data_IF_281211684405
#
_entry.id   IF_281211684405
#
_cell.length_a   1.000
_cell.length_b   1.000
_cell.length_c   1.000
_cell.angle_alpha   90.00
_cell.angle_beta   90.00
_cell.angle_gamma   90.00
#
_symmetry.space_group_name_H-M   'P 1'
#
loop_
_entity.id
_entity.type
_entity.pdbx_description
1 polymer ?
#
# COMPACT_ATOMS: atom_id res chain seq x y z
N UNK A 1 -18.65 57.05 3.04
CA UNK A 1 -18.91 55.76 2.75
C UNK A 1 -17.30 55.29 2.65
N UNK A 2 -16.58 55.18 3.83
CA UNK A 2 -15.08 54.52 3.47
C UNK A 2 -15.62 53.18 3.15
N UNK A 3 -14.56 53.46 1.68
CA UNK A 3 -14.46 52.04 1.07
C UNK A 3 -13.01 51.55 1.35
N UNK A 4 -12.93 50.64 2.15
CA UNK A 4 -11.99 49.92 2.55
C UNK A 4 -11.45 48.97 1.26
N UNK A 5 -10.16 49.27 1.08
CA UNK A 5 -9.25 48.61 0.18
C UNK A 5 -8.46 47.63 0.43
N UNK A 6 -8.89 46.75 1.40
CA UNK A 6 -8.57 45.73 2.20
C UNK A 6 -8.71 44.34 1.55
N UNK A 7 -10.51 44.99 0.42
CA UNK A 7 -11.63 43.73 0.92
C UNK A 7 -10.97 42.54 -0.62
N UNK A 8 -10.17 42.80 -1.47
CA UNK A 8 -9.91 42.26 -2.62
C UNK A 8 -8.73 40.97 -2.08
N UNK A 9 -8.01 41.18 -0.82
CA UNK A 9 -6.94 40.04 -1.08
C UNK A 9 -7.32 39.13 0.35
N UNK A 10 -8.57 39.29 0.49
CA UNK A 10 -9.27 38.28 2.01
C UNK A 10 -9.63 37.25 1.37
N UNK A 11 -11.01 37.53 0.21
CA UNK A 11 -11.28 36.56 -0.89
C UNK A 11 -10.47 35.63 -1.49
N UNK A 12 -8.95 35.48 -1.69
CA UNK A 12 -8.05 35.29 -2.45
C UNK A 12 -7.81 34.00 -1.74
N UNK A 13 -7.46 34.58 -0.14
CA UNK A 13 -6.51 33.49 0.13
C UNK A 13 -7.68 32.05 0.79
N UNK A 14 -8.82 32.78 1.45
CA UNK A 14 -9.63 32.18 1.70
C UNK A 14 -10.30 30.98 0.77
N UNK A 15 -10.71 31.28 -0.70
CA UNK A 15 -10.81 30.57 -1.41
C UNK A 15 -9.22 29.67 -2.12
N UNK A 16 -8.60 30.28 -1.92
CA UNK A 16 -7.13 29.18 -2.49
C UNK A 16 -7.29 27.98 -1.34
N UNK A 17 -7.44 28.19 -0.13
CA UNK A 17 -7.95 27.55 0.99
C UNK A 17 -8.35 26.32 1.35
N UNK A 18 -9.79 26.96 0.94
CA UNK A 18 -11.06 26.04 1.05
C UNK A 18 -10.88 25.07 -0.84
N UNK A 19 -10.27 25.19 -1.89
CA UNK A 19 -10.13 24.74 -2.84
C UNK A 19 -9.46 23.59 -2.37
N UNK A 20 -7.76 23.93 -1.72
CA UNK A 20 -6.80 23.14 -0.79
C UNK A 20 -7.69 21.56 -0.16
N UNK A 21 -8.40 22.15 0.64
CA UNK A 21 -8.84 21.09 1.45
C UNK A 21 -10.15 20.38 0.52
N UNK A 22 -11.35 20.94 0.21
CA UNK A 22 -12.11 20.13 -0.71
C UNK A 22 -11.28 19.01 -1.71
N UNK A 23 -9.74 19.63 -2.14
CA UNK A 23 -9.06 18.39 -2.90
C UNK A 23 -8.71 17.19 -2.43
N UNK A 24 -7.98 17.58 -1.01
CA UNK A 24 -7.55 16.73 -0.40
C UNK A 24 -8.37 15.42 0.59
N UNK A 25 -9.96 16.26 0.61
CA UNK A 25 -10.87 15.32 1.44
C UNK A 25 -11.84 14.59 0.06
N UNK A 26 -11.83 15.64 -0.63
CA UNK A 26 -12.30 14.41 -1.99
C UNK A 26 -11.34 13.44 -2.47
N UNK A 27 -9.73 13.50 -2.54
CA UNK A 27 -8.93 12.51 -2.74
C UNK A 27 -8.75 11.22 -1.60
N UNK A 28 -8.82 11.75 -0.60
CA UNK A 28 -8.99 10.86 0.87
C UNK A 28 -10.17 10.12 0.79
N UNK A 29 -11.32 10.91 0.69
CA UNK A 29 -12.35 9.66 1.09
C UNK A 29 -12.77 9.09 -0.42
N UNK A 30 -12.86 9.83 -1.79
CA UNK A 30 -12.56 8.60 -2.81
C UNK A 30 -11.33 7.53 -2.59
N UNK A 31 -10.47 7.30 -2.45
CA UNK A 31 -9.77 6.37 -2.11
C UNK A 31 -10.05 5.48 -1.22
N UNK A 32 -10.19 6.13 0.31
CA UNK A 32 -11.03 4.93 1.08
C UNK A 32 -12.46 4.25 0.97
N UNK A 33 -12.76 4.99 0.02
CA UNK A 33 -14.14 4.56 -0.47
C UNK A 33 -14.30 2.84 -1.32
N UNK A 34 -13.11 3.36 -2.01
CA UNK A 34 -12.76 2.55 -2.81
C UNK A 34 -12.01 1.44 -2.30
N UNK A 35 -11.23 1.37 -0.98
CA UNK A 35 -10.40 0.60 -0.47
C UNK A 35 -11.22 0.08 0.51
N UNK A 36 -12.53 0.70 1.15
CA UNK A 36 -13.60 -0.15 1.80
C UNK A 36 -14.34 -1.40 0.76
N UNK A 37 -15.00 -0.82 0.23
CA UNK A 37 -15.22 -1.42 -1.21
C UNK A 37 -14.84 -2.67 -1.16
N UNK A 38 -13.34 -2.53 -1.71
CA UNK A 38 -12.69 -3.94 -2.13
C UNK A 38 -11.88 -4.47 -1.09
N UNK A 39 -11.53 -3.89 0.42
CA UNK A 39 -11.87 -4.84 1.49
C UNK A 39 -12.93 -5.69 1.65
N UNK A 40 -13.90 -5.40 1.57
CA UNK A 40 -15.17 -5.93 2.06
C UNK A 40 -15.74 -7.13 1.09
N UNK A 41 -15.12 -6.99 -0.43
CA UNK A 41 -15.53 -7.84 -1.41
C UNK A 41 -14.25 -9.42 -1.21
N UNK A 42 -13.09 -8.58 -0.75
CA UNK A 42 -11.71 -9.41 -0.97
C UNK A 42 -12.38 -9.91 0.41
N UNK A 43 -12.26 -9.60 1.46
CA UNK A 43 -12.79 -10.85 2.62
C UNK A 43 -13.96 -11.14 2.38
N UNK A 44 -14.87 -11.37 1.94
CA UNK A 44 -15.95 -12.31 1.12
C UNK A 44 -15.71 -13.27 1.04
N UNK A 45 -14.85 -13.14 -0.64
CA UNK A 45 -14.71 -14.01 -1.37
C UNK A 45 -13.71 -15.04 -0.61
N UNK A 46 -12.82 -14.33 0.54
CA UNK A 46 -11.44 -15.19 1.04
C UNK A 46 -12.06 -16.16 2.04
N UNK A 47 -12.57 -15.33 2.56
CA UNK A 47 -13.74 -16.65 3.69
C UNK A 47 -14.27 -17.54 3.19
N UNK A 48 -14.88 -17.21 2.17
CA UNK A 48 -16.14 -18.30 1.70
C UNK A 48 -14.90 -19.60 1.13
N UNK A 49 -13.64 -18.76 0.27
CA UNK A 49 -13.01 -19.63 -0.21
C UNK A 49 -12.32 -20.49 0.41
N UNK A 50 -11.46 -19.59 1.46
CA UNK A 50 -9.81 -20.52 2.13
C UNK A 50 -9.89 -20.52 3.41
N UNK A 51 -11.28 -20.91 4.45
CA UNK A 51 -11.34 -21.03 5.38
C UNK A 51 -10.36 -22.50 6.19
N UNK A 52 -9.55 -23.34 5.30
CA UNK A 52 -9.33 -24.53 5.80
C UNK A 52 -7.94 -24.66 5.58
N UNK A 53 -7.14 -23.09 5.42
CA UNK A 53 -5.58 -23.03 4.92
C UNK A 53 -4.52 -22.50 6.14
N UNK A 54 -2.98 -23.13 7.06
CA UNK A 54 -2.54 -22.73 7.76
C UNK A 54 -2.08 -21.19 7.42
N UNK A 55 -1.86 -20.64 6.21
CA UNK A 55 -1.58 -19.39 5.68
C UNK A 55 -2.72 -18.38 6.30
N UNK A 56 -3.94 -19.17 6.35
CA UNK A 56 -5.61 -18.17 6.27
C UNK A 56 -5.19 -16.80 7.15
N UNK A 57 -5.00 -17.65 8.58
CA UNK A 57 -4.50 -16.51 9.59
C UNK A 57 -3.33 -15.45 9.67
N UNK A 58 -2.32 -15.56 8.86
CA UNK A 58 -1.45 -14.61 8.37
C UNK A 58 -1.91 -13.89 6.87
N UNK A 59 -2.44 -13.99 5.99
CA UNK A 59 -2.93 -13.57 5.40
C UNK A 59 -4.60 -12.45 6.22
N UNK A 60 -4.84 -13.19 6.25
CA UNK A 60 -6.66 -12.16 6.92
C UNK A 60 -5.60 -11.15 8.25
N UNK A 61 -5.19 -11.67 8.92
CA UNK A 61 -4.04 -10.22 10.12
C UNK A 61 -3.62 -9.05 9.02
N UNK A 62 -2.78 -9.70 8.01
CA UNK A 62 -2.28 -8.52 7.15
C UNK A 62 -3.41 -7.70 6.30
N UNK A 63 -4.32 -8.42 6.18
CA UNK A 63 -5.48 -7.62 5.61
C UNK A 63 -6.46 -6.56 6.62
N UNK A 64 -6.65 -6.89 7.87
CA UNK A 64 -7.25 -6.22 8.83
C UNK A 64 -6.07 -5.09 9.00
N UNK A 65 -4.86 -5.20 9.23
CA UNK A 65 -3.62 -4.42 9.86
C UNK A 65 -3.94 -3.38 8.54
N UNK A 66 -3.82 -3.56 7.76
CA UNK A 66 -3.08 -2.75 6.79
C UNK A 66 -4.74 -1.94 6.55
N UNK A 67 -5.83 -2.48 6.23
CA UNK A 67 -7.14 -1.82 6.46
C UNK A 67 -7.36 -0.69 7.72
N UNK A 68 -6.84 -1.34 9.08
CA UNK A 68 -7.07 -0.50 10.27
C UNK A 68 -6.05 0.82 10.10
N UNK A 69 -4.65 0.44 9.61
CA UNK A 69 -4.17 1.82 9.51
C UNK A 69 -4.32 2.70 8.19
N UNK A 70 -4.83 2.14 7.44
CA UNK A 70 -5.49 3.14 6.56
C UNK A 70 -6.62 3.78 7.21
N UNK A 71 -7.12 3.30 7.41
CA UNK A 71 -8.45 3.88 8.48
C UNK A 71 -8.21 4.80 9.87
N UNK A 72 -7.43 4.35 10.59
CA UNK A 72 -6.53 5.15 11.40
C UNK A 72 -6.09 6.85 10.51
N UNK A 73 -5.35 6.35 9.69
CA UNK A 73 -4.55 7.51 8.86
C UNK A 73 -5.72 8.28 8.44
N UNK A 74 -6.18 8.05 7.70
CA UNK A 74 -7.84 8.61 7.04
C UNK A 74 -8.73 9.06 8.11
N UNK A 75 -8.79 8.61 9.30
CA UNK A 75 -9.68 9.51 10.53
C UNK A 75 -8.66 10.15 11.37
N UNK A 76 -7.76 10.67 11.57
CA UNK A 76 -6.31 11.32 12.12
C UNK A 76 -6.80 12.30 10.84
N UNK A 77 -6.22 12.18 9.41
CA UNK A 77 -6.40 13.34 8.38
C UNK A 77 -7.58 14.12 8.26
N UNK A 78 -9.03 13.42 8.69
CA UNK A 78 -10.09 14.46 9.07
C UNK A 78 -10.33 15.15 10.31
N UNK A 79 -10.02 14.60 11.07
CA UNK A 79 -9.83 15.35 12.14
C UNK A 79 -9.18 16.78 12.14
N UNK A 80 -7.71 16.31 11.62
CA UNK A 80 -6.62 17.97 11.72
C UNK A 80 -7.15 18.30 10.68
N UNK A 81 -8.08 18.03 9.58
CA UNK A 81 -8.74 19.18 8.61
C UNK A 81 -9.75 19.90 9.23
N UNK A 82 -10.69 18.91 10.35
CA UNK A 82 -11.64 19.20 10.73
C UNK A 82 -11.31 20.90 11.83
N UNK A 83 -10.16 20.09 12.54
CA UNK A 83 -9.90 21.31 13.72
C UNK A 83 -9.04 22.43 12.80
N UNK A 84 -8.27 22.66 11.63
CA UNK A 84 -8.27 23.54 10.68
C UNK A 84 -9.10 24.70 10.36
N UNK A 85 -10.55 24.12 10.19
CA UNK A 85 -11.80 24.62 9.81
C UNK A 85 -12.41 25.58 10.88
N UNK A 86 -11.68 25.31 12.34
CA UNK A 86 -12.29 25.99 13.40
C UNK A 86 -11.94 27.68 13.11
N UNK A 87 -13.09 28.60 12.91
CA UNK A 87 -12.64 30.26 13.28
C UNK A 87 -12.02 30.25 14.95
N UNK A 88 -10.59 30.56 14.90
CA UNK A 88 -10.42 31.29 15.85
C UNK A 88 -10.53 32.25 15.84
N UNK A 89 -10.78 32.79 17.24
CA UNK A 89 -11.38 34.04 17.65
C UNK A 89 -11.19 34.92 16.81
N UNK A 90 -12.51 36.11 16.56
CA UNK A 90 -12.21 36.91 15.86
C UNK A 90 -11.14 37.93 17.07
N UNK A 91 -9.76 38.24 16.17
CA UNK A 91 -8.87 39.27 17.28
C UNK A 91 -9.47 40.27 16.30
N UNK A 92 -9.29 41.49 17.61
CA UNK A 92 -10.11 42.88 16.96
C UNK A 92 -9.86 43.59 16.27
N UNK A 93 -8.01 42.87 15.55
CA UNK A 93 -7.75 43.44 14.12
C UNK A 93 -8.39 42.96 12.72
N UNK A 94 -9.18 41.86 12.69
CA UNK A 94 -9.74 41.66 11.72
C UNK A 94 -9.32 40.53 10.78
N UNK A 95 -8.13 40.23 11.42
CA UNK A 95 -7.35 39.26 10.41
C UNK A 95 -7.39 37.93 10.10
N UNK A 96 -8.02 37.52 9.16
CA UNK A 96 -8.38 35.64 8.90
C UNK A 96 -6.70 35.16 9.17
N UNK A 97 -6.56 34.58 10.55
CA UNK A 97 -5.42 34.03 10.75
C UNK A 97 -5.62 32.87 9.61
N UNK A 98 -4.75 33.03 8.07
CA UNK A 98 -5.00 31.71 7.26
C UNK A 98 -5.11 30.31 8.10
N UNK A 99 -5.41 29.38 7.07
CA UNK A 99 -4.99 28.34 7.46
C UNK A 99 -3.59 27.76 7.87
N UNK A 100 -3.41 27.13 9.01
CA UNK A 100 -2.22 27.20 9.34
C UNK A 100 -2.19 25.79 9.03
N UNK A 101 -1.13 25.72 7.57
CA UNK A 101 -0.80 24.61 7.09
C UNK A 101 0.42 24.01 8.18
N UNK A 102 -0.35 22.89 8.68
CA UNK A 102 0.68 22.38 9.65
C UNK A 102 0.45 20.94 8.74
N UNK A 103 0.33 20.37 7.11
CA UNK A 103 -0.55 19.52 6.76
C UNK A 103 -0.05 17.97 7.12
N UNK A 104 0.89 18.18 8.06
CA UNK A 104 1.38 16.48 8.36
C UNK A 104 2.09 16.25 9.52
N UNK A 105 1.15 16.21 10.45
CA UNK A 105 1.62 16.35 12.15
C UNK A 105 2.59 15.00 11.95
N UNK A 106 3.52 14.74 13.15
CA UNK A 106 4.24 13.72 13.10
C UNK A 106 3.56 12.43 13.50
N UNK A 107 2.59 12.06 13.96
CA UNK A 107 2.14 10.74 14.15
C UNK A 107 1.34 10.19 12.53
N UNK A 108 1.03 11.19 11.47
CA UNK A 108 1.03 10.81 10.18
C UNK A 108 2.37 9.64 9.22
N UNK A 109 3.30 10.73 9.37
CA UNK A 109 4.73 10.34 9.18
C UNK A 109 4.82 8.74 10.10
N UNK A 110 4.53 8.72 11.44
CA UNK A 110 4.75 7.43 11.86
C UNK A 110 3.82 6.19 11.27
N UNK A 111 2.63 6.59 11.05
CA UNK A 111 1.75 5.88 10.39
C UNK A 111 2.02 5.22 9.05
N UNK A 112 1.97 6.35 8.32
CA UNK A 112 2.91 5.85 6.84
C UNK A 112 3.49 5.44 6.42
N UNK A 113 4.77 5.32 7.54
CA UNK A 113 6.11 4.61 7.67
C UNK A 113 5.94 3.22 8.09
N UNK A 114 5.08 3.11 9.19
CA UNK A 114 4.38 1.79 9.51
C UNK A 114 3.96 1.03 8.08
N UNK A 115 3.02 1.19 7.63
CA UNK A 115 2.66 1.08 6.45
C UNK A 115 3.54 0.14 5.50
N UNK A 116 4.37 1.86 5.05
CA UNK A 116 5.03 1.30 4.43
C UNK A 116 6.29 -0.02 4.70
N UNK A 117 6.05 -0.64 5.68
CA UNK A 117 7.51 -1.82 6.01
C UNK A 117 6.45 -2.81 6.67
N UNK A 118 5.13 -2.65 6.70
CA UNK A 118 4.17 -3.73 6.57
C UNK A 118 3.54 -3.98 4.70
N UNK A 119 4.00 -3.53 3.82
CA UNK A 119 4.45 -3.69 2.77
C UNK A 119 5.27 -3.84 2.18
N UNK A 120 6.34 -3.93 2.49
CA UNK A 120 7.86 -4.23 2.30
C UNK A 120 7.85 -5.64 2.96
N UNK A 121 7.90 -5.52 4.30
CA UNK A 121 7.67 -7.04 4.53
C UNK A 121 6.89 -7.79 4.17
N UNK A 122 5.46 -7.91 3.28
CA UNK A 122 4.80 -8.80 2.53
C UNK A 122 5.46 -9.16 1.59
N UNK A 123 6.10 -8.21 0.73
CA UNK A 123 7.03 -8.49 -0.37
C UNK A 123 8.07 -9.27 -0.57
N UNK A 124 8.74 -9.18 0.42
CA UNK A 124 10.15 -9.82 0.98
C UNK A 124 9.27 -11.03 1.00
N UNK A 125 8.68 -11.30 1.91
CA UNK A 125 8.28 -12.61 2.86
C UNK A 125 7.77 -13.38 1.18
N UNK A 126 7.07 -12.73 0.57
CA UNK A 126 6.57 -13.70 -0.92
C UNK A 126 7.92 -14.12 -1.73
N UNK A 127 8.60 -12.74 -1.50
CA UNK A 127 9.85 -13.44 -2.77
C UNK A 127 10.51 -13.90 -1.85
N UNK A 128 11.33 -14.44 -0.44
CA UNK A 128 11.72 -15.22 0.02
C UNK A 128 11.06 -16.99 -0.33
N UNK A 129 10.05 -16.93 -0.28
CA UNK A 129 8.89 -18.31 -0.06
C UNK A 129 9.35 -18.36 -1.49
N UNK A 130 9.05 -17.68 -2.98
CA UNK A 130 9.14 -18.11 -4.27
C UNK A 130 10.79 -18.78 -4.36
N UNK A 131 12.02 -18.46 -3.94
CA UNK A 131 13.58 -18.53 -4.10
C UNK A 131 13.36 -19.94 -3.61
N UNK A 132 12.52 -20.56 -2.50
CA UNK A 132 12.59 -21.92 -2.08
C UNK A 132 13.61 -21.63 -0.79
N UNK A 133 13.02 -20.53 0.22
CA UNK A 133 13.59 -20.24 1.06
C UNK A 133 15.02 -19.45 1.07
N UNK A 134 15.66 -19.38 0.06
CA UNK A 134 17.02 -19.33 0.05
C UNK A 134 17.39 -17.62 0.19
N UNK A 135 18.28 -17.19 1.65
CA UNK A 135 18.09 -15.89 1.88
C UNK A 135 19.30 -15.26 1.38
N UNK A 136 19.58 -15.68 0.53
CA UNK A 136 20.82 -14.90 -0.22
C UNK A 136 20.44 -13.62 -1.19
N UNK A 137 19.05 -14.08 -1.90
CA UNK A 137 18.29 -13.18 -2.83
C UNK A 137 17.41 -12.46 -1.99
N UNK A 138 17.41 -12.69 -0.58
CA UNK A 138 16.74 -11.77 0.25
C UNK A 138 17.36 -10.62 1.07
N UNK A 139 18.57 -10.74 1.13
CA UNK A 139 19.41 -9.80 2.26
C UNK A 139 19.38 -8.33 1.91
N UNK A 140 19.72 -8.55 0.31
CA UNK A 140 19.17 -6.78 -0.20
C UNK A 140 17.95 -5.93 0.12
N UNK A 141 16.87 -6.54 -0.18
CA UNK A 141 15.66 -6.37 0.26
C UNK A 141 15.82 -5.61 1.63
N UNK A 142 15.69 -6.91 2.43
CA UNK A 142 15.50 -6.64 3.90
C UNK A 142 16.76 -5.75 4.57
N UNK A 143 18.20 -5.76 4.15
CA UNK A 143 18.54 -4.52 4.23
C UNK A 143 17.65 -2.77 4.11
N UNK A 144 16.99 -2.63 2.78
CA UNK A 144 16.28 -1.66 2.23
C UNK A 144 15.38 -1.72 3.61
N UNK A 145 14.27 -2.59 3.84
CA UNK A 145 13.58 -2.44 4.91
C UNK A 145 13.72 -2.55 6.68
N UNK A 146 14.80 -2.92 6.32
CA UNK A 146 15.45 -2.35 8.14
C UNK A 146 15.77 -0.40 7.88
N UNK A 147 16.42 -0.28 6.97
CA UNK A 147 16.79 1.53 6.41
C UNK A 147 15.28 1.97 6.80
N UNK A 148 14.43 1.13 6.53
CA UNK A 148 12.13 1.92 6.59
C UNK A 148 12.30 1.95 7.82
N UNK A 149 12.51 0.46 8.60
CA UNK A 149 12.46 0.43 10.56
C UNK A 149 13.40 1.82 10.67
N UNK A 150 14.33 1.52 10.47
CA UNK A 150 15.67 2.55 11.39
C UNK A 150 14.67 3.97 11.20
N UNK A 151 13.91 4.46 9.93
CA UNK A 151 13.62 5.72 10.33
C UNK A 151 12.02 5.66 10.77
N UNK A 152 11.38 4.79 10.80
CA UNK A 152 10.22 4.76 11.51
C UNK A 152 10.68 4.84 13.43
N UNK A 153 11.34 4.09 13.83
CA UNK A 153 12.19 4.63 15.17
C UNK A 153 12.56 5.91 15.35
N UNK A 154 12.93 6.56 14.61
CA UNK A 154 13.60 7.65 14.67
C UNK A 154 13.02 8.51 14.54
N UNK A 155 11.49 8.68 13.61
CA UNK A 155 10.25 9.57 13.92
C UNK A 155 9.39 8.76 15.04
N UNK A 156 9.42 7.99 15.70
CA UNK A 156 8.70 7.36 17.15
C UNK A 156 9.32 8.40 18.24
N UNK A 157 11.15 8.60 18.10
CA UNK A 157 11.74 9.21 19.11
C UNK A 157 11.47 10.78 19.20
N UNK A 158 12.27 11.10 17.98
CA UNK A 158 12.02 13.02 17.51
C UNK A 158 11.19 13.46 16.92
N UNK A 159 10.32 13.05 17.07
CA UNK A 159 8.94 14.20 17.13
C UNK A 159 8.84 15.73 16.11
N UNK A 160 9.57 16.36 17.34
CA UNK A 160 9.75 17.40 17.24
C UNK A 160 10.55 18.33 16.37
N UNK A 161 11.88 17.29 15.64
CA UNK A 161 12.93 17.86 15.24
C UNK A 161 12.12 18.67 13.93
N UNK A 162 12.69 19.39 13.37
CA UNK A 162 12.07 20.13 11.83
C UNK A 162 12.54 19.39 10.69
N UNK A 163 13.20 18.51 11.00
CA UNK A 163 13.86 17.22 9.95
C UNK A 163 13.09 15.81 9.97
N UNK A 164 13.02 16.07 11.07
CA UNK A 164 12.04 14.33 11.46
C UNK A 164 10.86 14.39 10.55
N UNK A 165 10.18 15.19 10.32
CA UNK A 165 9.02 15.14 9.56
C UNK A 165 9.16 14.78 7.86
N UNK A 166 10.48 15.43 7.54
CA UNK A 166 10.73 15.38 5.89
C UNK A 166 11.29 14.47 5.71
N UNK A 167 12.02 13.59 6.71
CA UNK A 167 13.24 12.23 6.82
C UNK A 167 12.31 10.93 6.05
N UNK A 168 11.17 10.75 6.58
CA UNK A 168 10.22 9.27 5.78
C UNK A 168 10.05 9.71 4.69
N UNK A 169 9.94 10.88 4.01
CA UNK A 169 8.98 11.02 2.44
C UNK A 169 10.37 10.89 1.83
N UNK A 170 11.84 11.67 2.17
CA UNK A 170 12.63 12.10 1.35
C UNK A 170 13.41 10.69 1.08
N UNK A 171 13.82 9.52 2.34
CA UNK A 171 14.59 8.64 2.11
C UNK A 171 13.86 7.26 2.53
N UNK A 172 12.39 6.98 2.80
CA UNK A 172 11.44 6.41 3.20
C UNK A 172 10.96 5.99 1.65
N UNK A 173 10.34 6.80 0.97
CA UNK A 173 9.69 6.67 -0.23
C UNK A 173 10.71 6.26 -0.97
N UNK A 174 12.02 6.24 -1.29
CA UNK A 174 12.97 5.93 -2.43
C UNK A 174 13.57 4.28 -1.89
N UNK A 175 13.78 4.01 -0.58
CA UNK A 175 13.96 2.80 0.10
C UNK A 175 13.08 1.94 -0.15
N UNK A 176 11.92 2.20 0.19
CA UNK A 176 10.76 0.87 -0.30
C UNK A 176 10.68 1.03 -2.15
N UNK A 177 10.73 1.76 -2.15
CA UNK A 177 10.28 1.79 -3.91
C UNK A 177 11.59 1.36 -4.49
N UNK A 178 13.13 1.24 -4.36
CA UNK A 178 14.47 0.53 -4.70
C UNK A 178 13.56 -1.09 -3.84
N UNK A 179 13.45 -1.18 -3.34
CA UNK A 179 13.35 -2.59 -2.61
C UNK A 179 11.97 -3.21 -3.38
N UNK A 180 10.38 -2.70 -3.47
CA UNK A 180 9.61 -2.90 -4.38
C UNK A 180 10.14 -3.91 -6.15
N UNK A 181 10.91 -2.47 -6.39
CA UNK A 181 11.27 -2.75 -7.78
C UNK A 181 11.78 -4.24 -7.74
N UNK A 182 12.90 -3.95 -7.10
CA UNK A 182 13.86 -5.39 -6.73
C UNK A 182 13.09 -6.41 -6.57
N UNK A 183 12.59 -6.40 -5.28
CA UNK A 183 11.42 -7.45 -5.45
C UNK A 183 10.69 -8.03 -6.27
N UNK A 184 9.86 -6.63 -7.46
CA UNK A 184 9.28 -7.58 -8.39
C UNK A 184 10.05 -7.92 -9.24
N UNK A 185 11.33 -7.05 -9.98
CA UNK A 185 12.19 -7.51 -10.91
C UNK A 185 12.85 -9.05 -10.84
N UNK A 186 12.83 -9.58 -8.88
CA UNK A 186 13.50 -10.78 -8.92
C UNK A 186 12.24 -11.66 -8.60
N UNK A 187 10.86 -11.70 -8.58
CA UNK A 187 9.82 -12.36 -9.24
C UNK A 187 9.82 -12.63 -10.71
N UNK A 188 10.14 -11.63 -11.56
CA UNK A 188 9.97 -11.47 -12.71
C UNK A 188 10.80 -12.11 -13.13
N UNK A 189 11.96 -12.29 -12.84
CA UNK A 189 13.34 -12.94 -13.46
C UNK A 189 12.83 -14.74 -13.20
N UNK A 190 12.65 -15.11 -12.23
CA UNK A 190 12.42 -16.05 -11.29
C UNK A 190 10.87 -16.73 -12.54
N UNK A 191 9.69 -16.14 -12.18
CA UNK A 191 8.70 -16.51 -13.39
C UNK A 191 8.95 -16.68 -14.98
N UNK A 192 10.31 -16.07 -15.30
CA UNK A 192 9.84 -15.49 -16.64
C UNK A 192 11.26 -16.92 -16.87
N UNK A 193 12.31 -17.41 -15.97
CA UNK A 193 13.27 -18.50 -16.03
C UNK A 193 12.11 -19.94 -15.88
N UNK A 194 10.96 -20.04 -15.23
CA UNK A 194 10.31 -21.42 -14.87
C UNK A 194 9.25 -20.84 -16.17
N UNK A 195 8.66 -20.25 -16.59
CA UNK A 195 8.24 -20.19 -17.81
C UNK A 195 8.66 -20.94 -18.87
N UNK A 196 10.25 -20.94 -19.00
CA UNK A 196 11.08 -21.61 -20.02
C UNK A 196 10.91 -22.82 -20.28
N UNK A 197 10.83 -23.29 -18.58
CA UNK A 197 11.24 -24.65 -18.12
C UNK A 197 9.75 -25.58 -17.98
N UNK A 198 8.41 -25.35 -18.89
CA UNK A 198 7.65 -26.52 -19.34
C UNK A 198 6.22 -25.89 -18.74
N UNK A 199 5.83 -25.12 -18.26
CA UNK A 199 4.16 -24.36 -17.86
C UNK A 199 3.29 -23.79 -18.44
N UNK A 200 3.56 -23.81 -19.73
CA UNK A 200 2.58 -22.67 -20.73
C UNK A 200 1.51 -22.71 -20.62
N UNK A 201 0.37 -23.08 -19.92
CA UNK A 201 -0.81 -23.02 -20.41
C UNK A 201 -1.30 -22.17 -19.09
N UNK A 202 -1.45 -22.33 -17.84
CA UNK A 202 -1.74 -21.85 -16.75
C UNK A 202 -0.92 -20.66 -15.89
N UNK A 203 0.24 -20.50 -16.59
CA UNK A 203 1.45 -19.71 -16.21
C UNK A 203 1.03 -18.21 -16.63
N UNK A 204 0.58 -18.48 -18.26
CA UNK A 204 0.18 -17.45 -18.45
C UNK A 204 -0.91 -16.04 -18.21
N UNK A 205 -1.38 -16.27 -17.66
CA UNK A 205 -2.27 -15.57 -16.90
C UNK A 205 -2.53 -15.13 -15.41
N UNK A 206 -1.75 -15.82 -14.72
CA UNK A 206 -1.72 -15.82 -13.24
C UNK A 206 -0.34 -14.81 -13.10
N UNK A 207 0.70 -14.89 -13.92
CA UNK A 207 1.86 -14.22 -13.75
C UNK A 207 2.09 -12.58 -14.40
N UNK A 208 1.30 -12.45 -15.24
CA UNK A 208 1.37 -11.02 -15.63
C UNK A 208 0.42 -9.98 -15.42
N UNK A 209 -0.61 -10.87 -14.44
CA UNK A 209 -1.73 -10.26 -13.04
C UNK A 209 -0.55 -9.91 -11.78
N UNK A 210 0.03 -11.03 -11.26
CA UNK A 210 0.86 -10.78 -10.40
C UNK A 210 1.50 -9.56 -10.71
N UNK A 211 2.00 -9.69 -11.66
CA UNK A 211 3.67 -8.47 -12.01
C UNK A 211 2.39 -6.94 -11.77
N UNK A 212 1.27 -7.45 -12.57
CA UNK A 212 0.65 -6.05 -13.07
C UNK A 212 -0.02 -5.53 -11.46
N UNK A 213 -0.04 -6.33 -10.01
CA UNK A 213 -0.70 -5.55 -9.12
C UNK A 213 0.51 -5.25 -8.71
N UNK A 214 1.89 -5.49 -8.61
CA UNK A 214 2.64 -5.04 -7.79
C UNK A 214 3.70 -3.55 -8.77
N UNK A 215 3.28 -3.62 -9.91
CA UNK A 215 3.46 -2.31 -10.75
C UNK A 215 2.71 -1.55 -10.46
N UNK A 216 1.38 -1.38 -10.13
CA UNK A 216 0.47 -0.60 -9.44
C UNK A 216 0.72 0.51 -8.13
N UNK A 217 1.58 -0.85 -7.39
CA UNK A 217 2.06 -0.14 -6.14
C UNK A 217 3.08 1.04 -6.69
N UNK A 218 4.26 0.05 -7.43
CA UNK A 218 5.38 0.77 -7.74
C UNK A 218 5.16 2.00 -8.80
N UNK A 219 3.87 2.12 -9.89
CA UNK A 219 3.61 4.03 -10.40
C UNK A 219 2.84 4.46 -9.30
N UNK A 220 2.48 4.05 -8.21
CA UNK A 220 1.90 5.73 -6.87
C UNK A 220 3.42 5.91 -6.28
N UNK A 221 4.29 4.63 -6.03
CA UNK A 221 5.74 5.30 -5.56
C UNK A 221 6.34 5.95 -6.52
N UNK A 222 6.68 6.31 -7.67
CA UNK A 222 6.87 6.78 -8.43
C UNK A 222 6.50 7.76 -8.93
N UNK A 223 5.34 8.14 -8.66
CA UNK A 223 4.31 9.43 -8.80
C UNK A 223 4.83 10.53 -7.92
N UNK A 224 4.52 9.71 -6.49
CA UNK A 224 5.29 10.41 -5.48
C UNK A 224 6.54 10.46 -4.93
N UNK A 225 7.74 10.14 -5.52
CA UNK A 225 9.42 10.18 -5.78
C UNK A 225 8.92 11.14 -6.75
N UNK A 226 8.49 11.32 -7.98
CA UNK A 226 8.83 12.22 -9.07
C UNK A 226 7.80 13.68 -8.54
N UNK A 227 6.86 13.92 -7.37
CA UNK A 227 6.46 14.93 -6.70
C UNK A 227 7.50 15.70 -5.98
N UNK A 228 8.45 15.13 -4.89
CA UNK A 228 8.83 15.47 -4.31
C UNK A 228 10.14 15.99 -5.23
N UNK A 229 10.93 15.59 -6.13
CA UNK A 229 11.68 16.22 -6.74
C UNK A 229 11.46 17.30 -8.05
N UNK A 230 9.76 17.64 -7.88
CA UNK A 230 9.19 18.88 -9.14
C UNK A 230 8.55 19.84 -7.91
N UNK A 231 9.22 19.53 -6.41
CA UNK A 231 8.69 20.96 -5.69
C UNK A 231 7.50 20.84 -5.24
N UNK A 232 6.58 19.77 -5.90
CA UNK A 232 5.39 19.91 -5.28
C UNK A 232 5.26 18.98 -4.15
N UNK A 233 5.99 19.15 -3.18
CA UNK A 233 6.38 18.77 -1.66
C UNK A 233 5.23 19.11 -1.12
N UNK A 234 4.38 20.67 -0.94
CA UNK A 234 2.90 20.85 0.09
C UNK A 234 1.86 19.85 -0.26
N UNK A 235 1.63 18.86 -2.06
CA UNK A 235 0.45 18.25 -2.09
C UNK A 235 0.77 16.54 -1.61
N UNK A 236 2.66 16.20 -1.51
CA UNK A 236 2.71 15.40 -1.31
C UNK A 236 2.85 14.89 0.50
N UNK A 237 3.12 16.46 1.38
CA UNK A 237 2.60 16.26 2.53
C UNK A 237 1.22 16.48 3.31
N UNK A 238 0.60 17.23 1.73
CA UNK A 238 -1.23 17.27 2.19
C UNK A 238 -1.61 15.61 1.37
N UNK A 239 -1.56 15.03 1.13
CA UNK A 239 -2.52 13.86 0.59
C UNK A 239 -1.66 12.66 0.54
N UNK A 240 -0.14 12.82 0.83
CA UNK A 240 0.94 11.16 0.58
C UNK A 240 0.49 10.51 1.86
N UNK A 241 0.19 10.76 3.13
CA UNK A 241 -0.09 9.73 4.49
C UNK A 241 -1.49 9.19 3.98
N UNK A 242 -2.37 9.51 3.23
CA UNK A 242 -3.58 9.31 2.62
C UNK A 242 -3.50 7.86 1.87
N UNK A 243 -3.11 8.73 0.36
CA UNK A 243 -2.35 8.29 -0.26
C UNK A 243 -1.90 6.80 -0.65
N UNK A 244 -0.92 7.09 0.24
CA UNK A 244 0.32 5.85 0.05
C UNK A 244 -0.22 4.82 1.01
N UNK A 245 -1.20 5.10 2.18
CA UNK A 245 -1.52 3.91 2.80
C UNK A 245 -2.61 3.42 2.61
N UNK A 246 -3.94 4.22 1.47
CA UNK A 246 -4.67 3.39 0.88
C UNK A 246 -4.49 2.57 -0.52
N UNK A 247 -3.30 3.44 -1.37
CA UNK A 247 -3.28 2.89 -2.11
C UNK A 247 -2.07 1.72 -2.18
N UNK A 248 -1.47 1.34 -1.07
CA UNK A 248 -1.08 0.27 -0.48
C UNK A 248 -1.94 -1.19 0.03
N UNK A 249 -2.91 -0.67 0.23
CA UNK A 249 -3.54 -1.54 1.37
C UNK A 249 -4.83 -2.08 0.26
N UNK A 250 -5.08 -1.02 -1.22
CA UNK A 250 -5.68 -1.27 -2.48
C UNK A 250 -4.70 -2.56 -3.11
N UNK A 251 -3.60 -2.57 -2.86
CA UNK A 251 -2.51 -3.33 -3.93
C UNK A 251 -2.70 -4.77 -3.26
N UNK A 252 -2.57 -4.73 -1.91
CA UNK A 252 -2.41 -5.82 -1.17
C UNK A 252 -3.90 -6.75 -1.65
N UNK A 253 -5.50 -5.74 -1.03
CA UNK A 253 -6.43 -6.29 -1.50
C UNK A 253 -6.59 -7.17 -3.17
N UNK A 254 -6.10 -6.37 -4.02
CA UNK A 254 -6.42 -6.44 -5.23
C UNK A 254 -5.64 -8.31 -5.31
N UNK A 255 -4.07 -8.38 -4.80
CA UNK A 255 -3.67 -9.12 -4.66
C UNK A 255 -4.17 -10.83 -4.36
N UNK A 256 -4.82 -10.60 -3.17
CA UNK A 256 -5.24 -11.58 -2.44
C UNK A 256 -6.27 -11.91 -3.23
N UNK A 257 -7.54 -10.90 -3.34
CA UNK A 257 -8.36 -11.24 -4.56
C UNK A 257 -8.28 -12.13 -5.84
N UNK A 258 -7.13 -11.77 -6.11
CA UNK A 258 -6.82 -12.34 -7.33
C UNK A 258 -6.66 -13.86 -7.13
N UNK A 259 -5.54 -14.07 -5.98
CA UNK A 259 -5.32 -15.10 -5.03
C UNK A 259 -6.67 -16.12 -4.90
N UNK A 260 -7.47 -15.69 -4.25
CA UNK A 260 -8.69 -16.28 -4.04
C UNK A 260 -9.80 -16.69 -5.41
N UNK A 261 -9.66 -15.34 -6.25
CA UNK A 261 -10.74 -16.00 -7.47
C UNK A 261 -9.73 -17.02 -8.84
N UNK A 262 -8.44 -17.00 -8.79
CA UNK A 262 -8.02 -17.86 -9.21
C UNK A 262 -7.78 -19.55 -8.92
N UNK A 263 -8.19 -19.55 -7.61
CA UNK A 263 -8.55 -20.97 -7.14
C UNK A 263 -9.92 -21.01 -7.22
N UNK A 264 -11.02 -20.01 -7.03
CA UNK A 264 -12.41 -20.26 -7.61
C UNK A 264 -12.70 -21.22 -9.00
N UNK A 265 -12.01 -20.05 -9.77
CA UNK A 265 -12.20 -20.97 -11.18
C UNK A 265 -11.49 -22.13 -11.29
N UNK A 266 -10.51 -22.41 -10.89
CA UNK A 266 -9.93 -23.79 -11.17
C UNK A 266 -10.55 -24.57 -10.68
N UNK A 267 -11.40 -24.62 -9.42
CA UNK A 267 -12.25 -25.31 -9.22
C UNK A 267 -13.55 -26.08 -9.94
N UNK A 268 -13.63 -25.03 -10.39
CA UNK A 268 -14.73 -24.90 -11.02
C UNK A 268 -14.93 -25.63 -12.84
N UNK A 269 -13.23 -25.59 -12.54
CA UNK A 269 -13.07 -26.14 -14.70
C UNK A 269 -12.66 -27.21 -14.23
N UNK A 270 -11.89 -27.89 -13.55
CA UNK A 270 -11.58 -29.02 -13.09
C UNK A 270 -12.84 -30.34 -12.70
N UNK A 271 -13.59 -29.40 -12.40
CA UNK A 271 -15.43 -30.85 -11.95
C UNK A 271 -15.82 -31.60 -13.44
N UNK A 272 -15.36 -30.73 -14.78
CA UNK A 272 -15.84 -31.12 -16.48
C UNK A 272 -15.11 -32.05 -17.21
N UNK A 273 -14.12 -32.59 -16.61
CA UNK A 273 -13.19 -33.50 -17.56
C UNK A 273 -12.90 -34.67 -16.67
N UNK A 274 -13.42 -36.00 -16.89
CA UNK A 274 -13.13 -37.20 -15.69
C UNK A 274 -11.89 -37.91 -16.12
N UNK A 275 -11.80 -37.44 -17.97
CA UNK A 275 -10.32 -38.57 -17.82
C UNK A 275 -9.15 -38.00 -18.50
N UNK A 276 -8.94 -36.31 -18.29
CA UNK A 276 -8.17 -35.71 -18.40
C UNK A 276 -7.07 -35.77 -17.34
N UNK A 277 -7.92 -35.72 -15.88
CA UNK A 277 -7.76 -35.99 -14.67
C UNK A 277 -6.80 -36.85 -14.27
N UNK A 278 -6.46 -37.92 -14.78
CA UNK A 278 -5.30 -38.93 -14.43
C UNK A 278 -4.29 -38.36 -15.05
N UNK A 279 -4.08 -37.48 -15.92
CA UNK A 279 -2.51 -37.00 -16.58
C UNK A 279 -2.42 -35.72 -15.67
N UNK A 280 -3.34 -34.79 -15.04
CA UNK A 280 -3.21 -33.84 -14.71
C UNK A 280 -3.05 -34.27 -13.06
N UNK A 281 -3.49 -34.82 -12.45
CA UNK A 281 -2.96 -35.81 -11.13
C UNK A 281 -1.19 -35.33 -10.68
N UNK A 282 -0.61 -36.09 -11.83
CA UNK A 282 1.11 -36.02 -11.65
C UNK A 282 1.79 -35.05 -12.25
N UNK A 283 0.62 -34.02 -12.70
CA UNK A 283 0.81 -32.86 -13.28
C UNK A 283 0.49 -31.44 -12.52
N UNK A 284 -0.44 -31.38 -11.33
CA UNK A 284 -0.88 -30.81 -10.54
C UNK A 284 0.31 -31.23 -9.38
N UNK A 285 1.08 -32.06 -9.02
CA UNK A 285 2.10 -32.15 -8.61
C UNK A 285 3.09 -31.35 -8.33
N UNK A 286 3.01 -29.86 -9.64
CA UNK A 286 3.83 -28.71 -9.81
C UNK A 286 2.85 -27.75 -8.92
N UNK A 287 1.35 -27.73 -9.03
CA UNK A 287 0.93 -26.46 -8.53
C UNK A 287 0.78 -26.89 -6.60
N UNK A 288 0.86 -28.50 -6.29
CA UNK A 288 1.69 -28.76 -5.41
C UNK A 288 3.34 -28.56 -4.88
N UNK A 289 4.24 -27.22 -5.56
CA UNK A 289 5.08 -26.38 -5.36
C UNK A 289 4.85 -25.24 -4.03
N UNK A 290 3.45 -24.73 -4.32
CA UNK A 290 2.73 -23.92 -2.91
C UNK A 290 2.05 -24.77 -2.05
N UNK A 291 1.16 -25.88 -2.26
CA UNK A 291 0.58 -26.70 -1.35
C UNK A 291 2.07 -27.71 -0.61
N UNK A 292 3.66 -28.00 -1.41
CA UNK A 292 4.46 -29.00 -0.97
C UNK A 292 5.52 -27.85 -0.18
N UNK A 293 5.10 -26.45 -0.12
CA UNK A 293 6.04 -25.15 0.80
C UNK A 293 5.35 -25.61 1.96
N UNK A 294 4.00 -25.77 1.95
CA UNK A 294 2.89 -25.62 3.56
C UNK A 294 3.47 -27.44 3.81
N UNK A 295 3.12 -28.47 2.94
CA UNK A 295 3.52 -29.61 3.56
C UNK A 295 4.86 -30.16 4.28
N UNK A 296 5.78 -29.17 3.96
CA UNK A 296 7.29 -28.92 4.17
C UNK A 296 7.65 -28.65 6.14
N UNK A 297 6.18 -28.16 6.71
CA UNK A 297 6.20 -27.01 7.62
C UNK A 297 5.22 -28.01 8.32
N UNK A 298 5.24 -28.98 8.25
CA UNK A 298 4.11 -30.05 9.05
C UNK A 298 5.47 -31.71 9.26
N UNK A 299 6.49 -31.13 8.83
CA UNK A 299 7.51 -32.55 9.00
C UNK A 299 9.00 -31.93 10.03
N UNK A 300 8.96 -30.94 9.93
CA UNK A 300 10.24 -30.17 10.89
C UNK A 300 9.61 -29.13 12.42
#
# INVERSE_FOLDING_TARGET
>A
MIINPDAPIFSSTAAVCTKELEFRVGVGCSLYSILFILFTVTLHVFIVQYRFRSSFPLILVTLVITLSIATVTFTLTMINISAELQPIDITPAGSFVGCQLNPSPAYLGVLFTLQLMVVDTFTIYRTWLLYGRRFSVVVFPILCDLGVFALLLYNAIDSSGTYAQALPYILGIPLSFVLNITCTALIAVHLTRTHFQGMQLYSRMVVPFIVITGTIHNVVLVVMFVSIFTGLVRVVDAVGPVTITATAAITFDLLVLHIALTKAFCVAGCSKDSALTSRLKDKVRIMSYYDSIEDVEELS
#
